data_IF_591347733832
#
_entry.id   IF_591347733832
#
_cell.length_a   1.000
_cell.length_b   1.000
_cell.length_c   1.000
_cell.angle_alpha   90.00
_cell.angle_beta   90.00
_cell.angle_gamma   90.00
#
_symmetry.space_group_name_H-M   'P 1'
#
loop_
_entity.id
_entity.type
_entity.pdbx_description
1 polymer ?
#
# COMPACT_ATOMS: atom_id res chain seq x y z
N UNK A 1 -3.31 -19.88 6.82
CA UNK A 1 -2.86 -18.27 5.52
C UNK A 1 -1.95 -17.70 6.00
N UNK A 2 -1.43 -16.73 4.95
CA UNK A 2 -0.46 -16.51 4.88
C UNK A 2 -0.73 -14.73 5.33
N UNK A 3 0.41 -13.94 5.94
CA UNK A 3 -0.29 -12.24 6.39
C UNK A 3 -0.01 -11.90 5.04
N UNK A 4 -0.92 -10.55 4.70
CA UNK A 4 -1.45 -9.57 3.68
C UNK A 4 0.27 -9.09 3.62
N UNK A 5 0.88 -8.92 2.17
CA UNK A 5 1.81 -8.09 1.74
C UNK A 5 1.62 -7.10 1.55
N UNK A 6 2.86 -6.46 0.94
CA UNK A 6 2.99 -5.03 0.03
C UNK A 6 2.55 -5.48 -1.61
N UNK A 7 2.98 -6.69 -2.09
CA UNK A 7 2.70 -7.17 -3.07
C UNK A 7 1.14 -7.67 -3.00
N UNK A 8 0.26 -7.69 -2.07
CA UNK A 8 -1.21 -7.75 -2.00
C UNK A 8 -1.48 -6.70 -2.49
N UNK A 9 -0.88 -6.18 -1.97
CA UNK A 9 -1.38 -4.32 -1.95
C UNK A 9 -1.74 -3.89 -3.34
N UNK A 10 -0.21 -4.17 -3.84
CA UNK A 10 -0.13 -3.40 -5.59
C UNK A 10 -0.79 -4.09 -6.25
N UNK A 11 -1.08 -5.36 -6.35
CA UNK A 11 -2.00 -6.40 -6.80
C UNK A 11 -3.18 -5.88 -6.96
N UNK A 12 -3.89 -5.58 -5.36
CA UNK A 12 -5.34 -5.20 -5.43
C UNK A 12 -5.69 -3.88 -6.19
N UNK A 13 -4.39 -2.69 -6.47
CA UNK A 13 -4.49 -1.66 -6.41
C UNK A 13 -4.16 -1.35 -8.31
N UNK A 14 -3.64 -2.19 -8.60
CA UNK A 14 -3.12 -2.78 -10.01
C UNK A 14 -1.64 -1.57 -9.84
N UNK A 15 -0.68 -1.64 -9.06
CA UNK A 15 0.29 -0.73 -9.21
C UNK A 15 1.59 -1.50 -8.40
N UNK A 16 2.64 -0.66 -8.66
CA UNK A 16 3.94 -1.88 -8.25
C UNK A 16 4.12 -1.88 -7.04
N UNK A 17 4.61 -2.92 -6.59
CA UNK A 17 4.78 -2.44 -5.03
C UNK A 17 6.13 -1.65 -4.61
N UNK A 18 7.12 -0.80 -5.40
CA UNK A 18 7.43 0.62 -4.77
C UNK A 18 6.43 1.81 -4.94
N UNK A 19 5.62 1.42 -5.76
CA UNK A 19 5.00 2.45 -5.61
C UNK A 19 3.59 1.94 -4.12
N UNK A 20 3.61 1.18 -3.19
CA UNK A 20 2.96 0.82 -2.33
C UNK A 20 4.08 1.59 -0.75
N UNK A 21 5.17 1.18 -1.43
CA UNK A 21 6.10 1.16 -0.40
C UNK A 21 6.55 2.79 -0.05
N UNK A 22 6.22 3.67 -0.88
CA UNK A 22 6.35 4.96 -0.87
C UNK A 22 4.79 5.03 -0.50
N UNK A 23 3.87 5.02 -0.94
CA UNK A 23 2.67 5.32 -0.13
C UNK A 23 2.85 5.33 0.95
N UNK A 24 3.31 3.75 1.87
CA UNK A 24 3.29 3.42 3.05
C UNK A 24 4.10 4.04 3.58
N UNK A 25 4.93 4.45 3.04
CA UNK A 25 5.92 5.51 3.96
C UNK A 25 6.08 6.57 4.10
N UNK A 26 5.13 7.32 3.37
CA UNK A 26 4.78 8.51 2.85
C UNK A 26 6.43 9.45 2.19
N UNK A 27 6.38 8.56 0.97
CA UNK A 27 8.09 8.89 0.12
C UNK A 27 7.59 9.46 -0.85
N UNK A 28 8.46 10.74 -0.97
CA UNK A 28 8.01 11.43 -2.50
C UNK A 28 7.84 10.93 -3.51
N UNK A 29 7.26 11.19 -4.58
CA UNK A 29 6.55 10.44 -5.81
C UNK A 29 5.58 10.43 -5.78
N UNK A 30 4.97 10.12 -5.14
CA UNK A 30 3.28 9.50 -5.33
C UNK A 30 2.13 10.79 -4.40
N UNK A 31 1.29 10.67 -5.15
CA UNK A 31 0.34 11.69 -4.85
C UNK A 31 -0.51 11.27 -3.56
N UNK A 32 -1.27 12.12 -3.24
CA UNK A 32 -1.56 12.16 -1.78
C UNK A 32 -3.13 11.40 -1.88
N UNK A 33 -3.17 11.35 -3.21
CA UNK A 33 -4.81 9.65 -3.62
C UNK A 33 -4.23 9.02 -3.23
N UNK A 34 -3.25 8.78 -4.16
CA UNK A 34 -2.50 7.12 -3.91
C UNK A 34 -2.12 6.72 -2.64
N UNK A 35 -1.80 7.81 -2.12
CA UNK A 35 -1.17 7.67 -0.20
C UNK A 35 -2.52 6.83 0.85
N UNK A 36 -3.49 7.83 -0.16
CA UNK A 36 -5.17 7.33 0.87
C UNK A 36 -5.21 6.25 0.58
N UNK A 37 -5.56 5.87 -0.61
CA UNK A 37 -6.08 4.27 -1.14
C UNK A 37 -4.99 3.20 -0.88
N UNK A 38 -3.60 3.48 -0.62
CA UNK A 38 -2.61 2.46 0.14
C UNK A 38 -2.81 2.50 1.19
N UNK A 39 -3.66 3.03 2.02
CA UNK A 39 -3.34 3.29 3.53
C UNK A 39 -4.80 2.42 3.77
N UNK A 40 -5.61 2.92 3.01
CA UNK A 40 -7.47 2.30 3.20
C UNK A 40 -7.21 0.57 2.73
N UNK A 41 -6.48 0.41 1.81
CA UNK A 41 -6.35 -0.76 1.42
C UNK A 41 -5.67 -1.56 2.45
N UNK A 42 -4.99 -0.92 2.94
CA UNK A 42 -3.28 -2.23 4.07
C UNK A 42 -4.69 -2.10 4.91
N UNK A 43 -5.38 -1.10 5.49
CA UNK A 43 -6.13 -1.16 7.03
C UNK A 43 -7.39 -2.44 6.65
N UNK A 44 -8.00 -2.43 5.41
CA UNK A 44 -8.87 -3.39 5.05
C UNK A 44 -8.17 -4.37 5.23
N UNK A 45 -6.95 -4.79 4.49
CA UNK A 45 -6.45 -6.22 4.67
C UNK A 45 -6.04 -6.64 5.83
N UNK A 46 -5.70 -5.68 6.59
CA UNK A 46 -4.95 -6.20 7.71
C UNK A 46 -3.63 -6.16 7.96
N UNK A 47 -3.03 -5.34 6.47
CA UNK A 47 -1.64 -4.92 6.86
C UNK A 47 -1.21 -3.99 7.55
N UNK A 48 -0.41 -3.54 9.01
CA UNK A 48 0.17 -2.87 9.40
C UNK A 48 1.33 -2.98 9.18
N UNK A 49 1.69 -1.23 9.18
CA UNK A 49 3.12 -0.89 8.78
C UNK A 49 3.52 -0.20 9.63
N UNK A 50 4.38 -0.67 10.59
CA UNK A 50 5.06 -0.28 11.87
C UNK A 50 6.56 0.57 11.91
#
# INVERSE_FOLDING_TARGET
MSKPTMQDIADALSVSRITVWKALSNRPGVSDSMCVQNHQTATEMGYFHT
#
